data_IF_215799250431
#
_entry.id   IF_215799250431
#
_cell.length_a   1.000
_cell.length_b   1.000
_cell.length_c   1.000
_cell.angle_alpha   90.00
_cell.angle_beta   90.00
_cell.angle_gamma   90.00
#
_symmetry.space_group_name_H-M   'P 1'
#
loop_
_entity.id
_entity.type
_entity.pdbx_description
1 polymer ?
#
# COMPACT_ATOMS: atom_id res chain seq x y z
N UNK A 1 64.35 30.81 16.04
CA UNK A 1 63.74 30.65 14.76
C UNK A 1 64.76 29.03 14.19
N UNK A 2 63.77 28.35 13.70
CA UNK A 2 64.14 26.80 13.09
C UNK A 2 64.83 27.24 11.98
N UNK A 3 65.62 26.00 11.83
CA UNK A 3 65.38 25.53 10.09
C UNK A 3 65.56 24.09 10.16
N UNK A 4 64.41 23.08 9.23
CA UNK A 4 64.86 21.95 9.16
C UNK A 4 65.77 21.69 8.31
N UNK A 5 65.95 20.10 8.38
CA UNK A 5 66.68 19.59 6.96
C UNK A 5 66.26 17.80 6.74
N UNK A 6 66.48 17.42 5.26
CA UNK A 6 65.17 16.78 4.41
C UNK A 6 66.14 15.17 4.94
N UNK A 7 65.49 14.29 5.23
CA UNK A 7 66.05 13.21 5.43
C UNK A 7 65.33 12.24 3.97
N UNK A 8 65.76 11.63 3.09
CA UNK A 8 64.97 10.36 2.44
C UNK A 8 65.12 9.40 2.66
N UNK A 9 63.93 8.34 3.05
CA UNK A 9 64.06 7.39 3.37
C UNK A 9 64.05 6.53 2.45
N UNK A 10 64.47 5.32 2.63
CA UNK A 10 65.07 4.46 1.89
C UNK A 10 64.40 3.16 0.71
N UNK A 11 63.06 3.96 0.19
CA UNK A 11 61.77 3.34 0.04
C UNK A 11 62.14 3.67 -1.65
N UNK A 12 62.79 4.29 -2.30
CA UNK A 12 63.04 4.48 -3.82
C UNK A 12 64.00 3.00 -4.15
N UNK A 13 63.29 2.08 -4.25
CA UNK A 13 63.68 1.20 -5.30
C UNK A 13 62.61 -0.08 -5.83
N UNK A 14 62.19 -0.16 -6.36
CA UNK A 14 62.16 -0.87 -7.82
C UNK A 14 60.50 -1.82 -8.61
N UNK A 15 60.13 -0.80 -9.60
CA UNK A 15 60.49 -1.15 -10.80
C UNK A 15 59.74 -2.53 -10.99
N UNK A 16 58.94 -2.95 -12.39
CA UNK A 16 58.81 -4.21 -13.00
C UNK A 16 57.09 -4.47 -12.43
N UNK A 17 56.32 -4.87 -13.58
CA UNK A 17 56.50 -5.17 -15.03
C UNK A 17 54.91 -5.24 -14.92
N UNK A 18 54.35 -5.17 -16.71
CA UNK A 18 53.09 -5.51 -16.97
C UNK A 18 52.61 -7.13 -17.23
N UNK A 19 51.52 -7.39 -17.34
CA UNK A 19 50.96 -8.39 -17.10
C UNK A 19 49.79 -8.39 -17.57
N UNK A 20 49.17 -8.67 -18.84
CA UNK A 20 48.07 -8.88 -19.34
C UNK A 20 47.52 -10.22 -19.37
N UNK A 21 46.53 -10.66 -19.12
CA UNK A 21 46.14 -11.94 -19.44
C UNK A 21 44.71 -12.28 -19.45
N UNK A 22 44.11 -12.47 -20.62
CA UNK A 22 42.74 -12.81 -21.10
C UNK A 22 42.51 -14.35 -20.85
N UNK A 23 41.08 -14.72 -20.27
CA UNK A 23 40.52 -15.59 -20.88
C UNK A 23 39.80 -16.54 -20.49
N UNK A 24 38.21 -16.66 -20.22
CA UNK A 24 37.45 -17.78 -20.51
C UNK A 24 36.76 -18.57 -19.18
N UNK A 25 35.53 -17.92 -19.10
CA UNK A 25 34.38 -19.24 -18.74
C UNK A 25 34.08 -19.79 -18.01
N UNK A 26 33.13 -19.35 -17.60
CA UNK A 26 32.33 -20.68 -16.45
C UNK A 26 30.96 -19.64 -16.36
N UNK A 27 29.70 -20.42 -17.05
CA UNK A 27 28.39 -20.89 -16.48
C UNK A 27 28.14 -20.13 -15.22
N UNK A 28 26.68 -19.52 -15.75
CA UNK A 28 25.92 -19.31 -14.29
C UNK A 28 25.99 -18.57 -13.16
N UNK A 29 24.93 -17.60 -13.07
CA UNK A 29 25.12 -16.71 -12.41
C UNK A 29 23.34 -17.10 -11.86
N UNK A 30 23.43 -17.88 -10.70
CA UNK A 30 22.54 -17.50 -10.07
C UNK A 30 22.08 -16.50 -9.31
N UNK A 31 21.01 -16.20 -9.46
CA UNK A 31 20.82 -14.53 -8.30
C UNK A 31 20.18 -15.58 -7.07
N UNK A 32 21.38 -14.30 -6.59
CA UNK A 32 21.42 -14.51 -5.15
C UNK A 32 20.32 -13.83 -4.27
N UNK A 33 19.55 -14.20 -3.44
CA UNK A 33 18.92 -13.69 -2.77
C UNK A 33 19.00 -12.80 -1.70
N UNK A 34 18.83 -11.40 -2.18
CA UNK A 34 19.42 -10.95 -1.04
C UNK A 34 18.70 -10.59 0.09
N UNK A 35 18.43 -11.49 1.05
CA UNK A 35 18.12 -11.52 2.22
C UNK A 35 19.35 -11.07 2.98
N UNK A 36 19.27 -10.10 4.26
CA UNK A 36 20.14 -9.93 4.84
C UNK A 36 19.88 -9.39 6.91
N UNK A 37 19.41 -10.15 7.36
CA UNK A 37 19.90 -10.11 8.66
C UNK A 37 21.01 -9.15 9.20
N UNK A 38 21.29 -7.74 10.40
CA UNK A 38 22.19 -7.33 10.45
C UNK A 38 23.35 -7.38 10.79
N UNK A 39 24.36 -6.38 11.47
CA UNK A 39 24.36 -5.05 12.19
C UNK A 39 25.23 -4.02 11.24
N UNK A 40 24.80 -2.90 11.69
CA UNK A 40 25.08 -1.37 11.18
C UNK A 40 26.81 -1.00 10.83
N UNK A 41 26.37 -0.36 9.20
CA UNK A 41 27.59 0.92 8.66
C UNK A 41 26.44 0.86 7.42
N UNK A 42 26.01 2.43 8.28
CA UNK A 42 24.74 3.30 7.87
C UNK A 42 25.14 3.90 6.42
N UNK A 43 24.55 3.23 5.10
CA UNK A 43 24.51 3.92 3.83
C UNK A 43 23.53 4.75 3.64
N UNK A 44 23.41 5.86 4.04
CA UNK A 44 21.82 6.56 3.82
C UNK A 44 21.70 6.69 2.76
N UNK A 45 20.40 6.20 2.14
CA UNK A 45 20.20 6.37 0.96
C UNK A 45 18.22 6.76 1.14
N UNK A 46 18.45 7.89 0.97
CA UNK A 46 16.34 8.37 1.54
C UNK A 46 15.48 7.77 0.24
N UNK A 47 14.53 7.53 0.90
CA UNK A 47 13.72 6.95 -0.02
C UNK A 47 12.56 8.86 0.75
N UNK A 48 11.49 8.46 -0.43
CA UNK A 48 10.65 9.89 -0.21
C UNK A 48 9.59 9.12 0.78
N UNK A 49 9.17 10.37 1.55
CA UNK A 49 7.95 9.98 2.87
C UNK A 49 6.69 9.94 2.07
N UNK A 50 5.82 8.37 2.35
CA UNK A 50 4.44 8.63 2.18
C UNK A 50 3.85 8.53 3.30
N UNK A 51 3.01 9.61 3.47
CA UNK A 51 1.82 9.34 4.92
C UNK A 51 0.59 9.29 4.71
N UNK A 52 0.01 8.37 4.88
CA UNK A 52 -1.53 7.99 4.46
C UNK A 52 -2.19 7.15 5.88
N UNK A 53 -3.23 7.78 5.58
CA UNK A 53 -4.53 7.22 7.18
C UNK A 53 -5.86 6.53 6.16
N UNK A 54 -6.51 5.96 6.97
CA UNK A 54 -8.05 5.58 6.56
C UNK A 54 -8.98 5.93 7.55
N UNK A 55 -9.91 6.59 7.37
CA UNK A 55 -10.97 6.94 7.88
C UNK A 55 -12.41 7.10 7.73
N UNK A 56 -12.89 6.58 8.69
CA UNK A 56 -14.65 6.39 8.56
C UNK A 56 -15.06 7.20 9.72
N UNK A 57 -16.45 7.96 9.38
CA UNK A 57 -16.85 9.04 9.69
C UNK A 57 -17.61 7.96 11.08
N UNK A 58 -18.75 6.77 11.17
CA UNK A 58 -19.25 6.24 11.53
C UNK A 58 -18.40 5.45 12.47
N UNK A 59 -18.89 5.25 13.81
CA UNK A 59 -18.01 5.00 14.83
C UNK A 59 -19.21 4.20 15.84
N UNK A 60 -18.83 3.40 16.37
CA UNK A 60 -19.46 2.40 17.67
C UNK A 60 -20.17 3.50 18.74
N UNK A 61 -20.47 2.81 19.85
CA UNK A 61 -20.53 3.47 20.81
C UNK A 61 -19.34 4.07 21.86
N UNK A 62 -18.06 3.27 21.78
CA UNK A 62 -17.17 3.62 22.20
C UNK A 62 -15.95 3.94 21.23
N UNK A 63 -16.37 4.67 19.99
CA UNK A 63 -15.52 5.42 18.86
C UNK A 63 -14.98 4.93 18.31
N UNK A 64 -15.19 3.28 18.65
CA UNK A 64 -14.24 2.60 17.50
C UNK A 64 -14.99 2.44 15.67
N UNK A 65 -14.15 3.05 15.04
CA UNK A 65 -14.60 3.09 13.15
C UNK A 65 -14.38 1.69 12.88
N UNK A 66 -13.97 0.49 13.75
CA UNK A 66 -13.78 -0.77 12.47
C UNK A 66 -14.72 -1.55 13.35
N UNK A 67 -16.02 -1.50 14.21
CA UNK A 67 -16.76 -2.47 14.93
C UNK A 67 -18.59 -1.86 14.92
N UNK A 68 -18.74 -1.07 13.96
CA UNK A 68 -19.78 -0.67 13.94
C UNK A 68 -21.02 -1.66 13.13
N UNK A 69 -22.03 -1.78 13.87
CA UNK A 69 -23.48 -2.80 13.45
C UNK A 69 -24.59 -1.45 12.71
N UNK A 70 -25.12 -2.27 12.27
CA UNK A 70 -26.23 -1.15 11.38
C UNK A 70 -27.24 -2.15 11.00
N UNK A 71 -28.72 -1.39 11.21
CA UNK A 71 -30.17 -1.61 10.98
C UNK A 71 -29.86 -1.86 9.27
N UNK A 72 -30.87 -3.47 9.16
CA UNK A 72 -30.69 -3.37 7.41
C UNK A 72 -32.22 -3.15 7.34
N UNK A 73 -32.53 -1.99 6.88
CA UNK A 73 -34.34 -1.61 5.85
C UNK A 73 -33.76 -1.96 4.61
N UNK A 74 -34.88 -2.77 3.85
CA UNK A 74 -34.65 -3.12 2.25
C UNK A 74 -34.65 -1.79 1.79
N UNK A 75 -33.83 -1.44 0.67
CA UNK A 75 -34.51 -0.22 -0.24
C UNK A 75 -32.99 0.70 0.47
N UNK A 76 -32.73 0.60 1.87
CA UNK A 76 -32.59 2.07 1.95
C UNK A 76 -30.87 1.92 1.88
N UNK A 77 -30.30 2.99 2.08
CA UNK A 77 -28.85 3.13 2.42
C UNK A 77 -28.57 3.25 3.80
N UNK A 78 -27.18 2.70 3.86
CA UNK A 78 -26.15 3.03 5.03
C UNK A 78 -25.21 3.47 4.67
N UNK A 79 -24.90 4.64 5.85
CA UNK A 79 -23.80 5.79 5.05
C UNK A 79 -22.85 5.04 5.96
N UNK A 80 -21.42 4.85 4.64
CA UNK A 80 -19.82 4.16 5.07
C UNK A 80 -19.56 4.95 3.87
N UNK A 81 -18.57 5.83 4.83
CA UNK A 81 -17.33 6.83 4.06
C UNK A 81 -16.05 6.00 3.82
N UNK A 82 -15.70 5.19 4.28
CA UNK A 82 -13.81 5.09 3.97
C UNK A 82 -13.28 5.94 3.36
N UNK A 83 -12.45 6.99 3.71
CA UNK A 83 -11.52 7.81 3.28
C UNK A 83 -10.16 7.44 3.05
N UNK A 84 -9.03 8.00 1.96
CA UNK A 84 -7.74 7.50 2.61
C UNK A 84 -7.65 8.71 1.91
N UNK A 85 -6.61 9.56 3.34
CA UNK A 85 -6.02 10.79 3.21
C UNK A 85 -4.44 10.74 2.92
N UNK A 86 -4.08 11.13 2.03
CA UNK A 86 -2.50 11.18 1.40
C UNK A 86 -2.18 12.93 2.40
N UNK A 87 -1.37 12.29 3.35
CA UNK A 87 -1.12 13.39 4.08
C UNK A 87 0.05 14.66 3.13
N UNK A 88 -0.31 15.99 4.18
CA UNK A 88 0.87 17.17 3.40
C UNK A 88 2.16 16.23 3.42
N UNK A 89 3.11 16.90 2.48
CA UNK A 89 4.95 16.24 1.66
C UNK A 89 4.46 14.73 1.99
N UNK A 90 4.16 14.22 0.96
CA UNK A 90 3.74 12.83 0.56
C UNK A 90 4.30 12.76 -0.72
N UNK A 91 5.26 11.48 -1.03
CA UNK A 91 5.43 11.69 -2.81
C UNK A 91 4.68 11.13 -3.39
N UNK A 92 4.63 11.20 -4.61
CA UNK A 92 3.52 10.70 -5.42
C UNK A 92 3.86 9.02 -5.80
N UNK A 93 1.90 8.64 -5.88
CA UNK A 93 1.89 7.63 -5.30
C UNK A 93 1.05 6.57 -6.09
N UNK A 94 1.22 5.02 -6.08
CA UNK A 94 0.03 4.47 -6.42
C UNK A 94 -0.78 4.25 -5.00
N UNK A 95 -1.92 4.40 -4.79
CA UNK A 95 -2.83 4.40 -4.25
C UNK A 95 -3.51 3.11 -4.21
N UNK A 96 -3.92 2.26 -3.08
CA UNK A 96 -4.70 0.50 -3.51
C UNK A 96 -5.76 1.12 -2.51
N UNK A 97 -6.82 0.41 -2.94
CA UNK A 97 -7.94 -0.08 -1.40
C UNK A 97 -8.43 -1.42 -2.05
N UNK A 98 -8.16 -1.91 -0.92
CA UNK A 98 -9.07 -3.73 -0.95
C UNK A 98 -10.30 -3.45 -0.66
N UNK A 99 -10.86 -4.38 -0.86
CA UNK A 99 -12.62 -4.51 -0.72
C UNK A 99 -12.62 -5.83 -0.36
N UNK A 100 -13.14 -6.28 1.28
CA UNK A 100 -13.37 -7.85 1.06
C UNK A 100 -14.51 -7.86 1.34
N UNK A 101 -15.80 -8.71 0.88
CA UNK A 101 -17.11 -9.49 1.20
C UNK A 101 -16.89 -10.33 1.98
N UNK A 102 -17.59 -10.31 2.80
CA UNK A 102 -18.18 -11.98 3.08
C UNK A 102 -19.24 -12.49 2.37
N UNK A 103 -18.69 -14.10 2.35
CA UNK A 103 -19.67 -14.66 1.08
C UNK A 103 -20.89 -14.23 0.77
N UNK A 104 -22.20 -13.90 1.58
CA UNK A 104 -23.33 -13.37 1.70
C UNK A 104 -23.59 -12.03 1.13
N UNK A 105 -22.27 -11.38 0.91
CA UNK A 105 -22.68 -9.38 0.99
C UNK A 105 -23.42 -9.24 0.26
N UNK A 106 -23.16 -9.44 -1.18
CA UNK A 106 -23.91 -9.30 -2.92
C UNK A 106 -25.52 -9.69 -2.75
N UNK A 107 -26.26 -10.60 -1.40
CA UNK A 107 -27.40 -11.27 -1.46
C UNK A 107 -28.63 -9.93 -0.53
N UNK A 108 -27.01 -9.03 -0.01
CA UNK A 108 -28.27 -8.06 1.09
C UNK A 108 -27.37 -6.63 1.21
N UNK A 109 -26.15 -6.51 0.27
CA UNK A 109 -25.93 -4.90 0.44
C UNK A 109 -25.31 -4.73 -1.23
N UNK A 110 -25.51 -4.06 -1.90
CA UNK A 110 -24.41 -3.40 -2.94
C UNK A 110 -23.97 -1.96 -2.60
N UNK A 111 -22.76 -1.59 -3.17
CA UNK A 111 -22.01 -0.62 -3.20
C UNK A 111 -21.57 0.40 -4.98
N UNK A 112 -21.05 1.06 -4.85
CA UNK A 112 -20.37 1.66 -5.78
C UNK A 112 -19.59 2.05 -5.65
N UNK A 113 -18.14 1.84 -6.50
CA UNK A 113 -16.77 2.95 -6.12
C UNK A 113 -16.87 4.19 -6.72
N UNK A 114 -16.22 5.21 -5.74
CA UNK A 114 -16.10 6.49 -6.21
C UNK A 114 -15.05 6.94 -7.49
N UNK A 115 -15.55 7.77 -8.06
CA UNK A 115 -14.75 7.83 -9.54
C UNK A 115 -13.71 7.84 -9.44
N UNK A 116 -12.82 7.76 -10.66
CA UNK A 116 -11.32 7.75 -10.29
C UNK A 116 -10.25 6.02 -9.52
N UNK A 117 -11.25 5.46 -9.25
CA UNK A 117 -10.83 3.83 -8.86
C UNK A 117 -10.97 2.88 -9.90
N UNK A 118 -9.91 2.49 -10.46
CA UNK A 118 -9.31 1.20 -11.59
C UNK A 118 -9.19 -0.19 -10.77
N UNK A 119 -10.27 -1.05 -11.43
CA UNK A 119 -9.50 -2.51 -10.44
C UNK A 119 -8.68 -2.99 -11.52
N UNK A 120 -7.58 -3.60 -10.51
CA UNK A 120 -6.73 -4.13 -10.53
C UNK A 120 -7.16 -5.23 -11.37
N UNK A 121 -6.35 -5.53 -12.82
CA UNK A 121 -6.02 -6.98 -13.40
C UNK A 121 -5.83 -8.28 -12.96
N UNK A 122 -6.50 -9.21 -12.67
CA UNK A 122 -5.94 -10.51 -11.59
C UNK A 122 -5.97 -10.40 -10.03
N UNK A 123 -6.53 -9.29 -9.47
CA UNK A 123 -6.71 -9.41 -8.34
C UNK A 123 -7.81 -9.25 -7.84
N UNK A 124 -8.69 -9.82 -7.22
CA UNK A 124 -10.24 -9.56 -6.66
C UNK A 124 -10.07 -8.75 -5.54
N UNK A 125 -11.10 -8.09 -5.69
CA UNK A 125 -11.56 -6.81 -4.73
C UNK A 125 -10.46 -5.44 -4.81
N UNK A 126 -9.96 -6.04 -5.51
CA UNK A 126 -8.60 -4.64 -5.31
C UNK A 126 -8.28 -3.57 -6.59
N UNK A 127 -8.70 -2.20 -5.93
CA UNK A 127 -8.42 -1.16 -7.22
C UNK A 127 -7.94 0.27 -6.52
N UNK A 128 -7.16 0.44 -7.58
CA UNK A 128 -5.98 1.22 -7.63
C UNK A 128 -6.42 2.72 -8.20
N UNK A 129 -5.53 3.67 -8.00
CA UNK A 129 -5.57 5.08 -8.19
C UNK A 129 -4.46 5.96 -8.03
N UNK A 130 -3.78 6.54 -9.51
CA UNK A 130 -2.38 7.52 -8.73
C UNK A 130 -2.51 8.67 -7.81
N UNK A 131 -2.15 9.06 -7.08
CA UNK A 131 -1.89 9.75 -5.74
C UNK A 131 -0.64 10.99 -6.55
N UNK A 132 -1.02 12.66 -7.00
CA UNK A 132 0.05 12.97 -6.96
C UNK A 132 0.86 13.54 -5.56
N UNK A 133 2.21 14.01 -5.91
CA UNK A 133 2.99 14.27 -4.26
C UNK A 133 1.97 15.53 -3.91
N UNK A 134 1.65 15.43 -3.04
CA UNK A 134 1.15 16.47 -1.76
C UNK A 134 2.14 17.72 -1.72
N UNK A 135 1.65 18.77 -1.73
CA UNK A 135 2.60 19.89 -0.73
C UNK A 135 2.37 20.12 0.63
N UNK A 136 2.01 21.50 1.14
CA UNK A 136 1.62 21.45 2.29
C UNK A 136 0.04 21.21 3.05
N UNK A 137 -0.45 20.56 2.52
CA UNK A 137 -1.74 20.10 2.50
C UNK A 137 -2.28 18.93 2.32
N UNK A 138 -3.11 18.30 2.90
CA UNK A 138 -3.23 16.53 2.20
C UNK A 138 -4.32 16.18 1.29
N UNK A 139 -4.31 15.82 0.84
CA UNK A 139 -5.65 15.50 -0.19
C UNK A 139 -6.37 13.89 0.06
N UNK A 140 -7.65 13.78 0.21
CA UNK A 140 -8.30 12.93 0.47
C UNK A 140 -8.89 12.14 -1.05
N UNK A 141 -9.50 11.20 -0.94
CA UNK A 141 -9.57 10.31 -1.53
C UNK A 141 -11.25 9.24 -1.33
N UNK A 142 -12.07 9.42 -1.42
CA UNK A 142 -13.13 8.47 -1.23
C UNK A 142 -13.35 7.08 -1.96
N UNK A 143 -13.73 6.39 -1.00
CA UNK A 143 -13.76 4.80 -2.03
C UNK A 143 -14.74 4.50 -2.23
N UNK A 144 -16.13 4.70 -1.90
CA UNK A 144 -17.44 4.31 -2.41
C UNK A 144 -18.52 5.75 -2.43
N UNK A 145 -18.65 5.60 -3.56
CA UNK A 145 -19.69 6.71 -4.01
C UNK A 145 -20.88 7.18 -3.50
N UNK A 146 -21.65 8.36 -2.97
CA UNK A 146 -22.34 8.87 -2.24
C UNK A 146 -21.89 8.48 -0.82
N UNK A 147 -20.91 7.75 -0.29
CA UNK A 147 -20.42 7.84 0.51
C UNK A 147 -21.53 6.75 1.44
N UNK A 148 -22.00 5.21 0.79
CA UNK A 148 -22.80 4.59 1.30
C UNK A 148 -22.94 3.32 0.46
N UNK A 149 -23.15 2.25 1.10
CA UNK A 149 -23.63 0.92 1.10
C UNK A 149 -25.08 1.05 0.97
N UNK A 150 -26.23 0.24 -0.39
CA UNK A 150 -27.90 -0.06 -0.24
C UNK A 150 -28.04 -1.32 -0.07
N UNK A 151 -28.86 -1.16 1.00
CA UNK A 151 -29.56 -2.62 1.26
C UNK A 151 -30.52 -3.04 0.52
N UNK A 152 -30.46 -4.70 -0.44
CA UNK A 152 -31.17 -4.87 -1.11
C UNK A 152 -32.73 -5.00 -1.41
N UNK A 153 -33.43 -4.76 -1.70
CA UNK A 153 -35.05 -4.07 -1.98
C UNK A 153 -35.73 -5.54 -1.63
N UNK A 154 -35.04 -6.49 -1.93
CA UNK A 154 -36.27 -7.75 -2.34
C UNK A 154 -35.85 -8.80 -0.94
N UNK A 155 -34.93 -8.39 -0.19
CA UNK A 155 -34.94 -9.28 0.84
C UNK A 155 -36.36 -9.92 1.80
N UNK A 156 -36.02 -11.07 1.80
CA UNK A 156 -37.03 -11.79 2.82
C UNK A 156 -37.00 -11.70 4.45
N UNK A 157 -38.28 -11.86 5.50
CA UNK A 157 -37.69 -12.02 6.73
C UNK A 157 -37.31 -13.13 6.79
N UNK A 158 -37.73 -13.96 6.22
CA UNK A 158 -37.12 -15.85 6.41
C UNK A 158 -35.19 -15.39 6.48
N UNK A 159 -34.67 -14.55 5.27
CA UNK A 159 -33.23 -14.61 5.04
C UNK A 159 -32.93 -13.77 6.40
N UNK A 160 -33.77 -12.43 6.60
CA UNK A 160 -33.29 -11.76 8.09
C UNK A 160 -32.95 -12.47 9.13
N UNK A 161 -34.50 -13.47 9.51
CA UNK A 161 -34.30 -14.83 10.32
C UNK A 161 -33.04 -15.41 10.43
N UNK A 162 -32.37 -15.71 9.23
CA UNK A 162 -31.31 -16.65 9.15
C UNK A 162 -30.41 -15.99 9.81
N UNK A 163 -29.68 -14.71 9.38
CA UNK A 163 -28.53 -13.74 9.65
C UNK A 163 -28.77 -13.75 11.34
N UNK A 164 -29.99 -13.67 11.81
CA UNK A 164 -30.04 -13.38 13.34
C UNK A 164 -29.61 -15.18 14.17
N UNK A 165 -30.09 -16.08 13.26
CA UNK A 165 -30.05 -17.33 14.34
C UNK A 165 -28.74 -17.49 14.21
N UNK A 166 -27.50 -17.36 13.19
CA UNK A 166 -26.39 -17.91 12.63
C UNK A 166 -25.04 -16.48 13.32
N UNK A 167 -26.39 -15.46 13.42
CA UNK A 167 -25.04 -14.56 13.68
C UNK A 167 -23.80 -13.62 12.26
N UNK A 168 -24.35 -14.20 11.12
CA UNK A 168 -23.50 -14.40 10.24
C UNK A 168 -23.54 -13.47 9.12
N UNK A 169 -23.85 -11.98 9.63
CA UNK A 169 -23.95 -10.73 8.90
C UNK A 169 -23.21 -10.30 7.92
N UNK A 170 -23.61 -9.83 6.82
CA UNK A 170 -23.00 -9.54 6.08
C UNK A 170 -21.70 -8.14 6.19
N UNK A 171 -20.35 -8.19 6.35
CA UNK A 171 -19.23 -7.42 5.87
C UNK A 171 -18.70 -7.28 5.06
N UNK A 172 -18.49 -5.83 4.57
CA UNK A 172 -17.16 -5.40 4.05
C UNK A 172 -16.38 -4.37 4.78
N UNK A 173 -15.34 -5.12 4.34
CA UNK A 173 -13.80 -5.01 5.36
C UNK A 173 -13.09 -3.95 4.32
N UNK A 174 -12.65 -2.92 4.08
CA UNK A 174 -11.63 -1.66 3.69
C UNK A 174 -10.46 -1.71 3.86
N UNK A 175 -9.60 -2.28 3.05
CA UNK A 175 -7.76 -2.04 3.63
C UNK A 175 -7.10 -0.91 2.68
N UNK A 176 -6.52 0.03 3.25
CA UNK A 176 -5.51 0.83 2.22
C UNK A 176 -4.03 0.73 2.07
N UNK A 177 -3.70 0.62 1.16
CA UNK A 177 -2.12 0.83 0.59
C UNK A 177 -1.86 1.59 -0.12
N UNK A 178 -0.23 2.54 -0.09
CA UNK A 178 -0.02 3.58 -0.73
C UNK A 178 1.78 2.82 -1.10
N UNK A 179 2.07 2.78 -2.30
CA UNK A 179 3.59 2.57 -2.96
C UNK A 179 4.04 3.91 -3.79
N UNK A 180 5.23 4.16 -3.61
CA UNK A 180 5.91 5.44 -4.28
C UNK A 180 5.74 5.26 -5.42
N UNK A 181 5.60 5.83 -6.43
CA UNK A 181 5.53 5.86 -7.74
C UNK A 181 6.79 5.80 -8.35
N UNK A 182 7.80 6.36 -7.71
CA UNK A 182 9.05 6.28 -8.66
C UNK A 182 9.82 4.81 -8.39
N UNK A 183 10.25 4.81 -10.31
CA UNK A 183 10.69 3.38 -10.48
C UNK A 183 9.69 2.48 -10.92
N UNK A 184 8.77 2.79 -10.31
CA UNK A 184 7.55 2.05 -10.55
C UNK A 184 6.71 1.97 -11.71
N UNK A 185 6.72 1.11 -12.55
CA UNK A 185 5.62 1.16 -13.56
C UNK A 185 4.86 1.47 -14.04
N UNK A 186 3.63 -0.07 -13.34
CA UNK A 186 2.80 -0.54 -13.32
C UNK A 186 1.65 -0.50 -11.81
N UNK A 187 1.13 -0.31 -11.93
CA UNK A 187 -0.05 -0.73 -10.86
C UNK A 187 0.08 -2.22 -10.04
N UNK A 188 0.06 -3.44 -11.09
CA UNK A 188 0.42 -4.51 -10.93
C UNK A 188 1.94 -4.76 -10.01
N UNK A 189 2.89 -4.27 -10.72
CA UNK A 189 4.47 -3.84 -10.17
C UNK A 189 3.99 -3.14 -8.50
N UNK A 190 3.49 -2.12 -8.21
CA UNK A 190 3.26 -1.52 -7.15
C UNK A 190 2.53 -2.51 -6.11
N UNK A 191 1.30 -3.30 -6.54
CA UNK A 191 0.57 -4.06 -5.47
C UNK A 191 1.38 -5.10 -5.31
N UNK A 192 2.23 -5.70 -5.55
CA UNK A 192 3.08 -6.69 -5.51
C UNK A 192 4.29 -7.39 -4.54
N UNK A 193 4.61 -5.41 -4.42
CA UNK A 193 5.17 -4.85 -3.21
C UNK A 193 4.51 -4.70 -2.00
N UNK A 194 3.03 -4.19 -2.09
CA UNK A 194 2.50 -3.74 -1.10
C UNK A 194 1.81 -4.84 -0.61
N UNK A 195 1.17 -6.09 -1.10
CA UNK A 195 1.01 -7.12 -0.45
C UNK A 195 1.84 -8.28 -0.22
N UNK A 196 2.96 -8.07 0.52
CA UNK A 196 3.54 -9.18 0.68
C UNK A 196 3.89 -9.74 2.28
#
# INVERSE_FOLDING_TARGET
MQKTEKRYSLKAMIAASAATVALLGAVGGTVAWLIAESDTVTNTFTYGDINITLTEDDVDADGDPTANTYEMVPGNAIAKNPTITVEADSEASWLFVKLEESDNFDTFLTYELAEGWTALEGVDGVYYQEAAATGDAAVEYGVLANDEVVVAENITKEQFNALDATGAFPTLTVSAYAVQKDNIASAADAWALANQ
#
